data_IF_276699879439
#
_entry.id   IF_276699879439
#
_cell.length_a   1.000
_cell.length_b   1.000
_cell.length_c   1.000
_cell.angle_alpha   90.00
_cell.angle_beta   90.00
_cell.angle_gamma   90.00
#
_symmetry.space_group_name_H-M   'P 1'
#
loop_
_entity.id
_entity.type
_entity.pdbx_description
1 polymer ?
#
# COMPACT_ATOMS: atom_id res chain seq x y z
N UNK A 1 19.25 15.25 27.87
CA UNK A 1 19.77 15.82 26.20
C UNK A 1 20.75 16.22 25.67
N UNK A 2 21.48 15.69 25.11
CA UNK A 2 23.02 15.39 25.00
C UNK A 2 22.86 16.21 24.01
N UNK A 3 23.67 16.89 24.19
CA UNK A 3 23.44 18.29 22.68
C UNK A 3 24.80 17.58 22.24
N UNK A 4 24.27 17.16 20.79
CA UNK A 4 25.63 16.12 20.31
C UNK A 4 25.90 17.65 19.36
N UNK A 5 27.06 18.37 19.80
CA UNK A 5 27.74 19.22 19.11
C UNK A 5 28.36 18.40 17.87
N UNK A 6 27.81 18.51 16.25
CA UNK A 6 28.35 18.03 15.00
C UNK A 6 29.82 18.57 15.18
N UNK A 7 30.82 17.77 15.51
CA UNK A 7 32.14 17.94 15.29
C UNK A 7 33.21 18.43 14.42
N UNK A 8 32.99 19.55 14.21
CA UNK A 8 33.60 19.83 12.31
C UNK A 8 34.98 19.53 12.31
N UNK A 9 35.80 18.99 12.06
CA UNK A 9 36.82 18.25 11.99
C UNK A 9 37.90 19.08 10.76
N UNK A 10 38.93 19.53 10.89
CA UNK A 10 39.95 20.36 9.74
C UNK A 10 41.28 19.16 9.27
N UNK A 11 41.26 19.12 7.89
CA UNK A 11 42.81 18.50 7.90
C UNK A 11 43.38 19.50 7.30
N UNK A 12 44.97 18.78 7.54
CA UNK A 12 46.70 20.15 7.50
C UNK A 12 46.30 20.30 6.04
N UNK A 13 45.47 19.86 5.00
CA UNK A 13 44.97 20.53 3.85
C UNK A 13 44.59 22.05 4.04
N UNK A 14 43.24 21.67 5.15
CA UNK A 14 42.11 22.94 5.31
C UNK A 14 40.67 22.09 4.74
N UNK A 15 40.55 20.66 4.61
CA UNK A 15 39.11 20.65 4.16
C UNK A 15 38.63 20.19 5.43
N UNK A 16 37.28 20.48 5.09
CA UNK A 16 36.53 20.41 6.75
C UNK A 16 35.64 19.51 6.48
N UNK A 17 35.75 17.94 7.14
CA UNK A 17 34.58 17.14 7.11
C UNK A 17 34.02 16.86 8.76
N UNK A 18 32.53 16.21 8.49
CA UNK A 18 31.61 16.08 9.45
C UNK A 18 31.88 14.75 10.14
N UNK A 19 32.40 14.12 11.05
CA UNK A 19 32.44 13.13 11.15
C UNK A 19 30.93 12.40 12.38
N UNK A 20 30.82 11.19 11.41
CA UNK A 20 28.89 10.84 11.77
C UNK A 20 29.33 10.07 13.17
N UNK A 21 28.53 9.77 13.61
CA UNK A 21 28.21 9.48 15.45
C UNK A 21 28.27 8.08 15.06
N UNK A 22 29.31 7.44 16.03
CA UNK A 22 29.34 5.20 15.35
C UNK A 22 27.87 5.02 16.34
N UNK A 23 27.06 4.32 15.12
CA UNK A 23 26.01 3.78 15.68
C UNK A 23 26.30 2.11 16.01
N UNK A 24 26.08 1.53 16.75
CA UNK A 24 25.98 0.25 16.74
C UNK A 24 25.12 -0.61 15.95
N UNK A 25 24.05 -0.20 16.34
CA UNK A 25 22.70 -0.99 15.81
C UNK A 25 22.58 -0.09 14.13
N UNK A 26 21.89 -0.82 13.38
CA UNK A 26 21.50 -0.29 12.27
C UNK A 26 20.27 0.36 12.11
N UNK A 27 20.16 1.78 11.45
CA UNK A 27 18.79 2.10 11.27
C UNK A 27 17.56 1.50 11.44
N UNK A 28 16.61 2.34 12.25
CA UNK A 28 15.24 1.73 12.19
C UNK A 28 14.30 1.62 10.81
N UNK A 29 13.62 0.20 10.81
CA UNK A 29 12.98 0.74 8.94
C UNK A 29 12.13 1.73 8.95
N UNK A 30 11.83 2.95 8.06
CA UNK A 30 11.02 3.38 7.93
C UNK A 30 9.65 3.14 7.56
N UNK A 31 9.02 3.63 8.13
CA UNK A 31 7.84 3.64 8.08
C UNK A 31 7.15 4.15 6.34
N UNK A 32 6.57 2.70 5.76
CA UNK A 32 6.41 2.96 4.46
C UNK A 32 4.75 3.50 4.59
N UNK A 33 4.46 4.56 4.28
CA UNK A 33 3.17 5.67 3.90
C UNK A 33 1.94 4.39 3.31
N UNK A 34 1.15 4.04 4.39
CA UNK A 34 -0.18 3.43 3.50
C UNK A 34 -0.68 4.35 2.58
N UNK A 35 -0.16 4.09 1.11
CA UNK A 35 -1.05 4.82 0.13
C UNK A 35 -2.36 3.81 0.14
N UNK A 36 -3.22 4.50 0.87
CA UNK A 36 -4.50 3.69 0.28
C UNK A 36 -4.67 3.15 -0.57
N UNK A 37 -4.44 1.56 -0.51
CA UNK A 37 -4.67 0.49 -1.57
C UNK A 37 -5.78 0.84 -2.20
N UNK A 38 -6.10 1.20 -3.14
CA UNK A 38 -7.78 1.33 -3.80
C UNK A 38 -8.36 -0.37 -3.90
N UNK A 39 -8.71 -0.80 -2.93
CA UNK A 39 -9.59 -2.39 -2.61
C UNK A 39 -10.42 -1.83 -3.39
N UNK A 40 -10.75 -2.69 -4.59
CA UNK A 40 -11.30 -3.51 -5.31
C UNK A 40 -10.95 -4.24 -6.73
N UNK A 41 -10.10 -4.91 -7.00
CA UNK A 41 -10.67 -6.18 -7.73
C UNK A 41 -10.71 -7.66 -7.71
N UNK A 42 -11.95 -7.87 -6.62
CA UNK A 42 -12.06 -9.06 -6.07
C UNK A 42 -12.44 -10.21 -7.46
N UNK A 43 -11.45 -10.65 -7.61
CA UNK A 43 -11.30 -11.38 -8.76
C UNK A 43 -12.32 -12.95 -8.30
N UNK A 44 -12.16 -13.10 -7.33
CA UNK A 44 -13.20 -14.28 -6.73
C UNK A 44 -14.13 -14.10 -6.63
N UNK A 45 -14.66 -12.95 -6.49
CA UNK A 45 -16.37 -12.06 -6.66
C UNK A 45 -16.49 -11.92 -8.09
N UNK A 46 -15.97 -11.82 -9.41
CA UNK A 46 -15.41 -11.73 -10.35
C UNK A 46 -15.80 -13.30 -11.15
N UNK A 47 -15.05 -14.02 -10.81
CA UNK A 47 -15.59 -15.77 -11.21
C UNK A 47 -16.42 -15.94 -10.95
N UNK A 48 -17.37 -16.51 -9.74
CA UNK A 48 -18.53 -16.66 -9.28
C UNK A 48 -20.04 -16.16 -10.10
N UNK A 49 -19.53 -15.01 -10.94
CA UNK A 49 -20.69 -13.92 -11.23
C UNK A 49 -20.35 -14.27 -12.82
N UNK A 50 -18.79 -14.96 -13.89
CA UNK A 50 -19.13 -15.36 -14.79
C UNK A 50 -19.74 -16.90 -14.76
N UNK A 51 -19.32 -17.78 -13.91
CA UNK A 51 -19.27 -18.82 -13.81
C UNK A 51 -21.24 -19.17 -13.87
N UNK A 52 -22.06 -18.60 -13.12
CA UNK A 52 -23.34 -18.15 -12.95
C UNK A 52 -23.60 -17.82 -14.23
N UNK A 53 -23.12 -16.81 -15.40
CA UNK A 53 -23.65 -16.44 -16.54
C UNK A 53 -23.24 -17.25 -17.39
N UNK A 54 -22.28 -18.92 -17.16
CA UNK A 54 -22.16 -19.48 -18.55
C UNK A 54 -23.21 -20.77 -18.23
N UNK A 55 -23.55 -21.03 -17.27
CA UNK A 55 -24.56 -21.86 -16.99
C UNK A 55 -25.92 -21.88 -17.44
N UNK A 56 -26.42 -20.89 -18.19
CA UNK A 56 -27.95 -21.01 -18.40
C UNK A 56 -28.46 -20.43 -19.72
N UNK A 57 -28.02 -21.54 -20.51
CA UNK A 57 -28.68 -21.92 -21.67
C UNK A 57 -29.82 -23.43 -21.85
N UNK A 58 -31.07 -22.94 -21.87
CA UNK A 58 -31.99 -23.60 -21.25
C UNK A 58 -32.85 -23.91 -19.55
N UNK A 59 -33.61 -22.61 -19.75
CA UNK A 59 -34.71 -22.81 -18.83
C UNK A 59 -35.75 -21.68 -19.43
N UNK A 60 -36.79 -22.12 -20.12
CA UNK A 60 -38.20 -21.65 -20.59
C UNK A 60 -38.82 -20.83 -19.64
N UNK A 61 -39.27 -19.43 -20.47
CA UNK A 61 -40.79 -18.79 -19.74
C UNK A 61 -40.98 -18.31 -18.39
N UNK A 62 -41.03 -17.76 -17.72
CA UNK A 62 -42.47 -16.62 -17.75
C UNK A 62 -42.54 -15.66 -16.69
N UNK A 63 -43.07 -14.85 -16.94
CA UNK A 63 -43.88 -13.70 -16.41
C UNK A 63 -43.26 -12.57 -15.76
N UNK A 64 -43.45 -10.96 -16.83
CA UNK A 64 -43.46 -9.60 -15.90
C UNK A 64 -44.42 -9.55 -15.18
N UNK A 65 -43.91 -8.68 -14.03
CA UNK A 65 -44.92 -8.20 -12.97
C UNK A 65 -43.88 -7.64 -12.29
N UNK A 66 -44.77 -6.03 -12.57
CA UNK A 66 -44.03 -4.92 -12.24
C UNK A 66 -44.96 -4.53 -10.57
N UNK A 67 -43.87 -3.91 -10.18
CA UNK A 67 -43.94 -4.05 -8.36
C UNK A 67 -43.29 -2.54 -8.14
N UNK A 68 -43.65 -1.41 -8.60
CA UNK A 68 -43.05 0.02 -7.71
C UNK A 68 -43.49 0.07 -5.99
N UNK A 69 -42.90 0.13 -5.25
CA UNK A 69 -43.20 0.53 -4.11
C UNK A 69 -42.42 2.03 -3.70
N UNK A 70 -43.11 2.64 -3.03
CA UNK A 70 -42.91 4.05 -2.78
C UNK A 70 -42.36 3.92 -1.46
#
# INVERSE_FOLDING_TARGET
MDNVVDAVFSTPEGKKYLVPEVTTCPPAPIKQALKTQRSSVNVLAKKFKEALANEDDEVSTANQKTGQST
#
